data_IF_751323749256
#
_entry.id   IF_751323749256
#
_cell.length_a   1.000
_cell.length_b   1.000
_cell.length_c   1.000
_cell.angle_alpha   90.00
_cell.angle_beta   90.00
_cell.angle_gamma   90.00
#
_symmetry.space_group_name_H-M   'P 1'
#
loop_
_entity.id
_entity.type
_entity.pdbx_description
1 polymer ?
#
# COMPACT_ATOMS: atom_id res chain seq x y z
N UNK A 1 -27.29 -7.53 -11.50
CA UNK A 1 -27.53 -6.44 -10.28
C UNK A 1 -27.74 -7.67 -9.30
N UNK A 2 -26.15 -7.45 -8.44
CA UNK A 2 -26.23 -8.37 -7.03
C UNK A 2 -27.24 -7.83 -6.48
N UNK A 3 -27.95 -8.57 -5.80
CA UNK A 3 -29.46 -8.91 -4.94
C UNK A 3 -28.61 -8.19 -3.70
N UNK A 4 -29.19 -7.18 -2.95
CA UNK A 4 -28.67 -6.62 -1.60
C UNK A 4 -28.81 -7.93 -0.83
N UNK A 5 -28.20 -7.91 0.45
CA UNK A 5 -28.43 -9.17 1.18
C UNK A 5 -29.50 -8.48 2.36
N UNK A 6 -30.95 -9.48 3.04
CA UNK A 6 -31.58 -8.41 3.30
C UNK A 6 -30.92 -8.29 5.13
N UNK A 7 -31.49 -6.99 5.30
CA UNK A 7 -30.91 -6.44 6.70
C UNK A 7 -30.87 -7.59 8.11
N UNK A 8 -31.36 -8.91 7.95
CA UNK A 8 -31.65 -9.60 8.93
C UNK A 8 -30.82 -10.48 8.44
N UNK A 9 -30.26 -10.85 7.60
CA UNK A 9 -29.58 -12.02 6.95
C UNK A 9 -28.49 -12.10 8.47
N UNK A 10 -28.19 -13.34 8.69
CA UNK A 10 -27.59 -13.92 9.47
C UNK A 10 -26.88 -15.69 9.97
N UNK A 11 -25.85 -15.77 10.12
CA UNK A 11 -25.41 -17.10 9.72
C UNK A 11 -24.95 -17.74 11.15
N UNK A 12 -25.20 -18.97 11.61
CA UNK A 12 -24.75 -19.73 13.03
C UNK A 12 -23.32 -20.22 12.73
N UNK A 13 -22.70 -19.48 13.55
CA UNK A 13 -21.08 -20.64 13.54
C UNK A 13 -20.73 -21.10 14.97
N UNK A 14 -20.67 -21.94 15.14
CA UNK A 14 -20.07 -22.35 16.46
C UNK A 14 -21.55 -21.96 17.38
N UNK A 15 -22.82 -22.12 16.91
CA UNK A 15 -23.39 -21.46 18.05
C UNK A 15 -23.74 -19.87 18.42
N UNK A 16 -22.89 -18.88 17.28
CA UNK A 16 -22.91 -17.90 17.67
C UNK A 16 -23.06 -17.37 16.27
N UNK A 17 -24.35 -16.16 16.76
CA UNK A 17 -24.69 -15.40 14.91
C UNK A 17 -24.08 -14.39 14.94
N UNK A 18 -23.64 -14.47 13.35
CA UNK A 18 -22.23 -13.86 12.43
C UNK A 18 -23.50 -12.75 11.52
N UNK A 19 -23.60 -11.49 11.76
CA UNK A 19 -24.17 -10.35 10.75
C UNK A 19 -23.43 -10.14 9.72
N UNK A 20 -23.41 -9.87 8.55
CA UNK A 20 -22.50 -8.81 7.87
C UNK A 20 -22.70 -7.52 8.53
N UNK A 21 -21.07 -7.47 8.07
CA UNK A 21 -20.09 -6.26 7.92
C UNK A 21 -19.86 -5.69 7.13
N UNK A 22 -19.57 -4.34 6.80
CA UNK A 22 -19.68 -3.56 5.72
C UNK A 22 -17.72 -3.43 5.58
N UNK A 23 -17.01 -3.55 6.54
CA UNK A 23 -15.93 -4.52 6.25
C UNK A 23 -15.33 -5.18 7.27
N UNK A 24 -14.24 -5.87 7.10
CA UNK A 24 -13.55 -6.86 7.72
C UNK A 24 -12.36 -6.78 7.58
N UNK A 25 -11.27 -7.73 8.56
CA UNK A 25 -9.72 -7.44 8.42
C UNK A 25 -9.37 -9.17 8.33
N UNK A 26 -8.78 -9.37 7.53
CA UNK A 26 -7.93 -10.33 7.68
C UNK A 26 -6.84 -10.42 7.24
N UNK A 27 -5.75 -10.97 8.23
CA UNK A 27 -4.32 -11.49 7.86
C UNK A 27 -3.92 -10.40 7.66
N UNK A 28 -4.22 -8.90 8.45
CA UNK A 28 -4.06 -7.55 8.39
C UNK A 28 -4.13 -6.51 6.62
N UNK A 29 -5.27 -7.82 5.93
CA UNK A 29 -5.82 -6.77 4.90
C UNK A 29 -7.48 -6.23 5.23
N UNK A 30 -7.82 -5.29 4.97
CA UNK A 30 -8.94 -4.33 5.54
C UNK A 30 -9.73 -4.67 3.84
N UNK A 31 -10.66 -5.72 3.57
CA UNK A 31 -11.87 -6.07 2.75
C UNK A 31 -13.33 -5.35 3.06
N UNK A 32 -13.40 -4.50 2.08
CA UNK A 32 -15.00 -3.84 1.92
C UNK A 32 -15.83 -4.18 1.33
N UNK A 33 -17.05 -4.60 1.57
CA UNK A 33 -17.92 -5.48 0.92
C UNK A 33 -18.22 -4.75 -1.31
N UNK A 34 -17.50 -3.83 -1.56
CA UNK A 34 -17.44 -3.24 -2.66
C UNK A 34 -15.99 -4.09 -3.22
N UNK A 35 -15.07 -4.44 -2.57
CA UNK A 35 -13.25 -4.60 -2.50
C UNK A 35 -12.90 -3.71 -3.42
N UNK A 36 -13.35 -2.34 -2.81
CA UNK A 36 -12.31 -1.25 -3.45
C UNK A 36 -10.69 -0.85 -3.04
N UNK A 37 -11.06 -1.64 -1.78
CA UNK A 37 -9.28 -1.50 -0.58
C UNK A 37 -9.28 -0.04 -0.09
N UNK A 38 -10.54 0.97 -0.22
CA UNK A 38 -10.43 1.88 0.37
C UNK A 38 -9.91 2.60 1.43
N UNK A 39 -10.54 1.15 2.48
CA UNK A 39 -10.04 1.60 4.01
C UNK A 39 -8.69 1.26 4.33
N UNK A 40 -8.48 -0.03 3.73
CA UNK A 40 -6.91 -0.91 3.70
C UNK A 40 -6.09 0.29 3.13
N UNK A 41 -5.64 1.10 2.14
CA UNK A 41 -5.08 2.09 1.50
C UNK A 41 -5.10 3.19 2.52
N UNK A 42 -6.26 3.73 2.72
CA UNK A 42 -6.52 4.84 3.94
C UNK A 42 -5.06 4.74 5.06
N UNK A 43 -5.86 3.23 5.64
CA UNK A 43 -4.45 2.70 6.54
C UNK A 43 -3.29 3.00 6.27
N UNK A 44 -2.52 2.10 5.13
CA UNK A 44 -1.36 1.71 4.77
C UNK A 44 -0.66 3.05 4.66
N UNK A 45 -1.11 3.96 3.65
CA UNK A 45 -0.27 4.96 2.79
C UNK A 45 0.00 5.99 4.28
N UNK A 46 -0.51 6.60 5.17
CA UNK A 46 0.21 7.19 6.71
C UNK A 46 0.85 6.39 7.13
N UNK A 47 0.74 5.07 7.48
CA UNK A 47 1.85 4.18 8.11
C UNK A 47 3.22 4.36 7.22
N UNK A 48 3.34 4.11 5.82
CA UNK A 48 4.53 4.14 5.89
C UNK A 48 4.94 5.38 5.33
N UNK A 49 4.45 6.20 5.27
CA UNK A 49 4.61 7.75 5.00
C UNK A 49 5.22 7.91 6.39
N UNK A 50 4.74 7.56 7.52
CA UNK A 50 5.17 7.86 9.04
C UNK A 50 6.72 6.97 8.85
N UNK A 51 6.85 6.38 8.46
CA UNK A 51 7.98 5.18 8.38
C UNK A 51 8.74 6.02 7.76
N UNK A 52 8.91 6.06 6.31
CA UNK A 52 9.58 7.00 5.45
C UNK A 52 9.95 8.60 6.15
N UNK A 53 8.82 9.38 6.68
CA UNK A 53 9.81 10.32 7.59
C UNK A 53 10.71 10.34 8.42
N UNK A 54 10.49 9.37 9.67
CA UNK A 54 11.49 8.72 10.35
C UNK A 54 12.92 8.36 9.55
N UNK A 55 12.89 7.23 8.25
CA UNK A 55 14.26 7.16 7.86
C UNK A 55 14.70 8.52 7.05
N UNK A 56 13.74 9.27 7.00
CA UNK A 56 14.23 11.14 6.26
C UNK A 56 14.91 11.76 7.11
N UNK A 57 14.75 11.33 8.55
CA UNK A 57 15.18 12.66 9.49
C UNK A 57 16.67 12.02 9.92
N UNK A 58 16.75 10.59 9.38
CA UNK A 58 18.22 9.92 9.62
C UNK A 58 19.12 9.31 8.31
N UNK A 59 18.39 10.09 7.65
CA UNK A 59 19.02 9.74 6.20
C UNK A 59 20.36 10.49 5.91
N UNK A 60 20.94 11.23 6.75
CA UNK A 60 22.45 11.46 6.57
C UNK A 60 23.35 10.65 7.25
N UNK A 61 23.25 9.52 8.30
CA UNK A 61 23.53 8.59 8.58
C UNK A 61 23.81 7.44 7.62
N UNK A 62 23.00 7.61 6.38
CA UNK A 62 23.57 6.38 5.56
C UNK A 62 23.60 6.22 4.56
N UNK A 63 24.73 5.51 3.92
CA UNK A 63 24.78 5.45 2.91
C UNK A 63 23.27 4.74 1.84
N UNK A 64 23.68 4.88 0.62
CA UNK A 64 22.42 5.01 -0.75
C UNK A 64 22.20 3.82 -0.49
N UNK A 65 22.66 2.65 -0.21
CA UNK A 65 22.87 0.91 -0.25
C UNK A 65 21.82 0.33 1.18
N UNK A 66 22.50 1.28 2.25
CA UNK A 66 21.79 0.91 3.69
C UNK A 66 20.12 1.62 3.34
N UNK A 67 19.80 2.76 2.89
CA UNK A 67 18.59 3.52 2.78
C UNK A 67 17.89 3.00 1.78
N UNK A 68 18.32 2.27 0.69
CA UNK A 68 17.60 1.50 0.13
C UNK A 68 17.02 0.40 0.50
N UNK A 69 17.77 -0.61 1.67
CA UNK A 69 17.42 -1.59 1.89
C UNK A 69 16.32 -1.04 3.23
N UNK A 70 16.71 -0.25 4.29
CA UNK A 70 15.58 0.13 5.29
C UNK A 70 14.57 -0.15 4.53
N UNK A 71 14.31 0.97 3.71
CA UNK A 71 12.80 1.41 2.48
C UNK A 71 12.18 -0.10 2.02
N UNK A 72 13.24 -0.96 1.29
CA UNK A 72 12.55 -1.99 1.29
C UNK A 72 11.91 -2.94 2.42
N UNK A 73 12.64 -2.96 3.52
CA UNK A 73 12.28 -3.82 4.53
C UNK A 73 11.56 -3.25 5.70
N UNK A 74 11.27 -2.13 5.61
CA UNK A 74 10.27 -1.07 6.79
C UNK A 74 9.36 -0.51 6.16
N UNK A 75 9.22 -0.14 4.16
CA UNK A 75 7.86 0.64 3.49
C UNK A 75 7.68 -0.76 2.67
N UNK A 76 8.22 -1.04 1.65
CA UNK A 76 8.09 -1.72 0.52
C UNK A 76 7.52 -3.44 1.23
N UNK A 77 7.46 -3.67 1.91
CA UNK A 77 7.16 -4.84 2.46
C UNK A 77 5.96 -4.99 3.05
N UNK A 78 5.41 -3.97 3.48
CA UNK A 78 4.04 -3.17 4.13
C UNK A 78 3.20 -3.06 3.11
N UNK A 79 4.12 -2.21 2.00
CA UNK A 79 3.24 -1.41 1.18
C UNK A 79 2.79 -2.62 -0.06
N UNK A 80 3.64 -3.39 0.11
CA UNK A 80 2.99 -4.83 -1.14
C UNK A 80 2.57 -5.87 -0.38
N UNK A 81 2.26 -6.61 0.83
CA UNK A 81 2.16 -7.24 1.36
C UNK A 81 0.28 -7.24 1.01
N UNK A 82 0.43 -8.61 0.62
CA UNK A 82 -0.99 -9.13 -0.03
C UNK A 82 -1.29 -8.34 -1.44
N UNK A 83 -0.51 -8.13 -1.96
CA UNK A 83 -0.28 -7.19 -3.00
C UNK A 83 -1.54 -7.75 -4.26
N UNK A 84 -1.49 -9.25 -3.90
CA UNK A 84 -2.13 -10.12 -5.14
C UNK A 84 -3.83 -9.92 -4.97
N UNK A 85 -4.10 -9.35 -3.61
CA UNK A 85 -5.45 -9.22 -3.46
C UNK A 85 -5.89 -7.82 -3.51
N UNK A 86 -5.09 -7.12 -3.19
CA UNK A 86 -5.94 -5.61 -3.59
C UNK A 86 -5.24 -4.78 -4.80
N UNK A 87 -4.69 -5.68 -5.30
CA UNK A 87 -4.32 -5.34 -7.04
C UNK A 87 -5.11 -4.27 -7.70
N UNK A 88 -6.12 -5.10 -7.89
CA UNK A 88 -7.30 -4.50 -8.93
C UNK A 88 -8.03 -3.45 -8.03
N UNK A 89 -7.34 -3.01 -7.02
CA UNK A 89 -7.90 -1.38 -6.24
C UNK A 89 -8.00 -0.15 -7.80
N UNK A 90 -8.79 0.58 -7.07
CA UNK A 90 -8.92 1.59 -7.73
C UNK A 90 -8.05 2.69 -8.09
N UNK A 91 -7.73 3.01 -9.09
CA UNK A 91 -6.40 4.07 -9.58
C UNK A 91 -6.16 5.09 -9.21
N UNK A 92 -7.20 5.75 -8.07
CA UNK A 92 -6.95 6.55 -7.25
C UNK A 92 -6.53 6.06 -5.80
N UNK A 93 -6.42 4.39 -5.56
CA UNK A 93 -5.65 4.28 -4.27
C UNK A 93 -3.99 3.65 -5.04
N UNK A 94 -3.89 3.39 -6.23
CA UNK A 94 -2.55 3.50 -7.35
C UNK A 94 -2.21 4.47 -7.08
N UNK A 95 -3.02 5.64 -7.38
CA UNK A 95 -2.36 6.93 -7.18
C UNK A 95 -1.27 7.30 -5.98
N UNK A 96 -1.96 7.02 -4.74
CA UNK A 96 -2.05 7.34 -3.44
C UNK A 96 -0.39 6.12 -3.45
N UNK A 97 -0.37 5.15 -3.64
CA UNK A 97 0.61 4.08 -3.58
C UNK A 97 1.48 4.71 -4.10
N UNK A 98 1.57 5.27 -5.39
CA UNK A 98 2.61 5.84 -6.08
C UNK A 98 3.13 7.06 -5.91
N UNK A 99 2.64 7.59 -4.54
CA UNK A 99 3.39 9.15 -4.11
C UNK A 99 4.01 8.59 -2.65
N UNK A 100 4.00 7.02 -2.22
CA UNK A 100 4.72 6.43 -1.14
C UNK A 100 6.09 7.06 -2.02
N UNK A 101 5.71 5.44 -2.68
CA UNK A 101 7.07 5.25 -3.81
C UNK A 101 7.95 6.27 -4.40
N UNK A 102 7.16 7.59 -4.49
CA UNK A 102 7.97 8.64 -5.24
C UNK A 102 8.88 9.50 -3.77
N UNK A 103 8.22 9.41 -2.70
CA UNK A 103 8.35 10.05 -1.86
C UNK A 103 9.65 8.79 -1.28
N UNK A 104 9.87 7.95 -1.12
CA UNK A 104 10.74 6.64 -1.28
C UNK A 104 12.18 7.43 -2.12
N UNK A 105 12.11 7.16 -3.31
CA UNK A 105 12.88 7.61 -4.24
C UNK A 105 13.52 8.80 -4.16
N UNK A 106 12.86 9.97 -3.75
CA UNK A 106 13.32 10.99 -3.29
C UNK A 106 14.20 11.26 -1.85
N UNK A 107 13.90 10.62 -1.05
CA UNK A 107 14.77 10.21 0.26
C UNK A 107 15.80 9.41 -0.22
N UNK A 108 16.02 8.54 -0.93
CA UNK A 108 17.42 7.65 -1.70
C UNK A 108 18.05 8.92 -2.63
N UNK A 109 17.45 9.38 -3.11
CA UNK A 109 18.48 10.17 -4.17
C UNK A 109 18.78 11.43 -4.24
N UNK A 110 17.86 12.35 -2.86
CA UNK A 110 18.32 13.14 -2.45
C UNK A 110 17.31 14.64 -3.86
N UNK A 111 16.58 14.08 -4.17
CA UNK A 111 15.77 14.51 -5.33
C UNK A 111 14.98 15.69 -4.78
N UNK A 112 14.77 16.83 -5.61
CA UNK A 112 14.24 18.00 -4.59
C UNK A 112 12.12 17.76 -5.02
N UNK A 113 11.46 18.44 -3.97
CA UNK A 113 10.04 18.04 -4.10
C UNK A 113 9.26 18.32 -5.50
N UNK A 114 9.92 19.67 -6.30
CA UNK A 114 9.32 19.52 -7.12
C UNK A 114 10.17 19.00 -8.83
N UNK A 115 11.53 18.97 -8.60
CA UNK A 115 12.18 18.03 -9.42
C UNK A 115 10.82 16.39 -10.32
N UNK A 116 10.96 16.59 -11.33
CA UNK A 116 10.42 15.16 -12.35
C UNK A 116 11.08 14.30 -11.21
N UNK A 117 10.02 12.83 -11.12
CA UNK A 117 10.37 12.03 -10.46
C UNK A 117 11.09 10.69 -11.27
N UNK A 118 10.93 10.75 -12.62
CA UNK A 118 11.15 9.51 -13.38
C UNK A 118 12.57 9.57 -13.45
N UNK A 119 13.22 10.18 -13.70
CA UNK A 119 15.01 10.19 -13.64
C UNK A 119 15.51 9.14 -12.38
N UNK A 120 14.54 9.85 -11.34
CA UNK A 120 15.25 9.22 -9.87
C UNK A 120 14.51 7.40 -9.63
N UNK A 121 13.22 7.07 -10.14
CA UNK A 121 13.02 6.17 -10.33
C UNK A 121 13.89 4.73 -11.43
N UNK A 122 14.31 5.74 -12.38
CA UNK A 122 14.98 4.95 -13.66
C UNK A 122 16.89 4.64 -13.47
N UNK A 123 17.57 5.80 -12.18
CA UNK A 123 18.02 5.65 -11.29
C UNK A 123 18.23 4.35 -10.53
N UNK A 124 17.09 4.35 -9.98
CA UNK A 124 17.09 3.43 -9.00
C UNK A 124 16.55 2.12 -9.14
N UNK A 125 15.98 1.79 -10.70
CA UNK A 125 15.74 0.51 -11.46
C UNK A 125 13.97 0.17 -10.88
N UNK A 126 13.35 1.17 -10.08
CA UNK A 126 12.34 0.92 -9.44
C UNK A 126 10.94 1.12 -10.38
N UNK A 127 10.38 0.26 -11.31
CA UNK A 127 9.48 0.50 -11.70
C UNK A 127 8.11 0.67 -10.73
N UNK A 128 6.82 1.87 -11.85
CA UNK A 128 6.15 2.38 -11.14
C UNK A 128 5.03 1.52 -10.35
N UNK A 129 4.26 1.68 -9.65
CA UNK A 129 3.62 0.65 -8.36
C UNK A 129 2.85 -0.28 -9.05
N UNK A 130 1.98 0.19 -10.13
CA UNK A 130 1.18 0.09 -11.08
C UNK A 130 1.46 -1.14 -12.11
N UNK A 131 3.01 -0.86 -12.25
CA UNK A 131 3.98 -2.37 -12.98
C UNK A 131 4.22 -3.19 -12.15
N UNK A 132 4.96 -2.58 -10.69
CA UNK A 132 4.98 -3.85 -9.72
C UNK A 132 3.67 -4.64 -9.50
N UNK A 133 2.65 -3.89 -9.05
CA UNK A 133 1.44 -4.95 -8.71
C UNK A 133 1.10 -6.24 -9.41
N UNK A 134 1.26 -5.57 -11.01
CA UNK A 134 0.72 -6.20 -11.78
C UNK A 134 2.04 -7.83 -12.16
N UNK A 135 3.69 -7.35 -11.90
CA UNK A 135 4.38 -8.37 -12.05
C UNK A 135 4.17 -9.38 -11.02
N UNK A 136 3.95 -9.21 -9.64
CA UNK A 136 3.76 -10.11 -8.77
C UNK A 136 2.53 -10.84 -8.92
N UNK A 137 1.52 -10.21 -9.37
CA UNK A 137 0.70 -11.15 -9.70
C UNK A 137 0.58 -12.09 -10.43
N UNK A 138 1.57 -12.11 -11.55
CA UNK A 138 1.88 -13.03 -12.31
C UNK A 138 3.07 -13.99 -11.98
#
# INVERSE_FOLDING_TARGET
MLKQIPADFHILLLGKKLFPVTSATDLGVTLDSGLTYDEHVTKLVPSCVGSLCQINRARHLFDMKTLILLINALVFSKLYYCSTIWSNSSKKNIAKLQKVQNFAARIVTGTKKFDHITPSLKQLNWLPVNYMLRFRDT
#
